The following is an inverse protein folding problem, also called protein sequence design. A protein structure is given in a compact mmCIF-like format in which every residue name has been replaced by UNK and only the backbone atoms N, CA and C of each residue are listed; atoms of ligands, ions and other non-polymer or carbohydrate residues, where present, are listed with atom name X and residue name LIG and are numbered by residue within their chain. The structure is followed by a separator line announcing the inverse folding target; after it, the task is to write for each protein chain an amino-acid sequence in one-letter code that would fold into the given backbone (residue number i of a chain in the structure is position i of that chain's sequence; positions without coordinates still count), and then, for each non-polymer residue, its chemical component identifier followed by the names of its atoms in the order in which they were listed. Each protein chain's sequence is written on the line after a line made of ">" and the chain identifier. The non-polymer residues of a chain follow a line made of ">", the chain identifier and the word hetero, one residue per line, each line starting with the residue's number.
data_IF_053425456833
#
_entry.id   IF_053425456833
#
_cell.length_a   1.000
_cell.length_b   1.000
_cell.length_c   1.000
_cell.angle_alpha   90.00
_cell.angle_beta   90.00
_cell.angle_gamma   90.00
#
_symmetry.space_group_name_H-M   'P 1'
#
loop_
_entity.id
_entity.type
_entity.pdbx_description
1 polymer ?
#
# COMPACT_ATOMS: atom_id res chain seq x y z
N UNK A 1 -19.19 5.03 -10.25
CA UNK A 1 -18.73 3.42 -11.11
C UNK A 1 -18.82 4.30 -12.42
N UNK A 2 -17.47 3.57 -13.11
CA UNK A 2 -17.26 3.85 -14.36
C UNK A 2 -17.81 3.21 -15.73
N UNK A 3 -18.59 3.23 -16.69
CA UNK A 3 -19.55 2.17 -17.83
C UNK A 3 -19.24 2.77 -18.91
N UNK A 4 -18.59 1.62 -19.72
CA UNK A 4 -18.56 2.33 -21.23
C UNK A 4 -19.27 1.00 -21.97
N UNK A 5 -19.54 1.68 -23.31
CA UNK A 5 -20.08 0.67 -24.19
C UNK A 5 -19.34 0.62 -25.16
N UNK A 6 -18.44 -0.21 -26.16
CA UNK A 6 -17.97 -0.06 -26.83
C UNK A 6 -16.93 1.53 -27.10
N UNK A 7 -16.39 1.83 -25.78
CA UNK A 7 -15.36 2.85 -26.42
C UNK A 7 -16.12 4.27 -26.03
N UNK A 8 -17.91 4.28 -25.86
CA UNK A 8 -18.02 5.44 -25.69
C UNK A 8 -18.71 5.52 -24.21
N UNK A 9 -18.42 6.42 -23.20
CA UNK A 9 -19.12 6.20 -22.36
C UNK A 9 -17.76 7.36 -21.25
N UNK A 10 -17.74 6.34 -19.68
CA UNK A 10 -17.15 6.64 -18.96
C UNK A 10 -15.83 5.13 -18.38
N UNK A 11 -14.88 5.84 -18.08
CA UNK A 11 -13.60 4.83 -17.91
C UNK A 11 -12.47 5.08 -16.63
N UNK A 12 -11.63 4.44 -16.28
CA UNK A 12 -10.51 4.97 -15.37
C UNK A 12 -9.64 4.74 -16.17
N UNK A 13 -8.41 5.58 -16.70
CA UNK A 13 -6.98 5.62 -16.89
C UNK A 13 -6.19 6.06 -15.86
N UNK A 14 -5.16 5.69 -16.00
CA UNK A 14 -4.01 5.95 -15.24
C UNK A 14 -3.90 5.31 -14.05
N UNK A 15 -2.60 5.02 -13.37
CA UNK A 15 -2.07 4.66 -12.11
C UNK A 15 -1.10 5.24 -11.76
N UNK A 16 -1.07 6.02 -10.57
CA UNK A 16 -0.57 6.75 -10.01
C UNK A 16 -0.70 6.42 -8.17
N UNK A 17 0.55 7.33 -7.55
CA UNK A 17 -0.20 7.58 -6.03
C UNK A 17 0.09 6.38 -5.50
N UNK A 18 0.74 5.23 -6.11
CA UNK A 18 0.65 4.07 -5.16
C UNK A 18 0.56 3.75 -3.33
N UNK A 19 0.01 3.47 -2.84
CA UNK A 19 -0.15 3.23 -1.55
C UNK A 19 -0.04 1.84 -1.00
N UNK A 20 0.81 2.01 0.42
CA UNK A 20 0.56 0.17 0.82
C UNK A 20 -0.50 -0.73 0.85
N UNK A 21 -1.37 -0.36 1.44
CA UNK A 21 -2.70 -0.42 1.30
C UNK A 21 -3.34 -1.47 -0.06
N UNK A 22 -2.54 -1.12 -0.89
CA UNK A 22 -2.73 -1.53 -2.59
C UNK A 22 -3.90 -0.68 -3.46
N UNK A 23 -4.21 0.89 -2.64
CA UNK A 23 -4.90 1.69 -3.59
C UNK A 23 -4.23 2.91 -4.21
N UNK A 24 -4.57 2.93 -5.15
CA UNK A 24 -3.87 3.82 -5.91
C UNK A 24 -4.80 5.13 -6.31
N UNK A 25 -4.19 6.48 -7.37
CA UNK A 25 -5.00 7.35 -7.78
C UNK A 25 -5.02 7.36 -9.23
N UNK A 26 -6.57 7.47 -9.84
CA UNK A 26 -6.89 7.31 -11.38
C UNK A 26 -7.74 8.44 -11.69
N UNK A 27 -7.76 8.54 -12.93
CA UNK A 27 -8.10 10.16 -13.29
C UNK A 27 -9.86 9.22 -13.91
N UNK A 28 -10.70 9.22 -13.87
CA UNK A 28 -11.94 8.91 -14.77
C UNK A 28 -12.33 9.78 -15.55
N UNK A 29 -12.23 9.02 -16.88
CA UNK A 29 -12.27 9.80 -18.13
C UNK A 29 -13.32 10.18 -18.89
N UNK A 30 -14.06 10.83 -19.76
CA UNK A 30 -15.41 10.59 -20.77
C UNK A 30 -14.67 10.00 -21.63
N UNK A 31 -14.76 8.96 -22.23
CA UNK A 31 -14.34 8.30 -23.53
C UNK A 31 -15.25 8.57 -24.41
N UNK A 32 -14.62 8.32 -25.92
CA UNK A 32 -15.01 8.12 -27.12
C UNK A 32 -14.05 7.42 -28.37
N UNK A 33 -14.49 6.54 -28.78
CA UNK A 33 -13.63 5.18 -29.48
C UNK A 33 -12.94 5.15 -28.52
N UNK A 34 -12.78 5.08 -27.57
CA UNK A 34 -11.53 4.11 -26.40
C UNK A 34 -10.37 5.31 -26.22
N UNK A 35 -10.91 7.06 -27.07
CA UNK A 35 -9.59 7.77 -26.35
C UNK A 35 -10.52 8.65 -25.50
N UNK A 36 -9.49 9.04 -23.98
CA UNK A 36 -9.71 9.71 -23.30
C UNK A 36 -9.69 11.39 -23.67
N UNK A 37 -11.17 11.97 -23.89
CA UNK A 37 -11.38 13.26 -24.31
C UNK A 37 -11.24 13.99 -23.06
N UNK A 38 -12.14 13.86 -21.66
CA UNK A 38 -12.44 14.92 -20.70
C UNK A 38 -12.24 14.37 -19.50
N UNK A 39 -11.12 14.84 -18.83
CA UNK A 39 -10.83 14.07 -17.48
C UNK A 39 -12.05 15.27 -16.39
N UNK A 40 -12.68 14.03 -15.49
CA UNK A 40 -13.44 14.74 -14.81
C UNK A 40 -13.95 14.54 -13.51
N UNK A 41 -12.77 14.16 -13.07
CA UNK A 41 -12.57 13.83 -11.72
C UNK A 41 -10.95 12.76 -11.34
N UNK A 42 -10.07 12.90 -10.25
CA UNK A 42 -9.73 12.17 -9.70
C UNK A 42 -9.89 11.37 -8.02
N UNK A 43 -9.48 10.17 -8.43
CA UNK A 43 -10.28 9.59 -7.22
C UNK A 43 -8.77 8.12 -6.64
N UNK A 44 -8.86 7.95 -5.53
CA UNK A 44 -8.47 7.27 -5.33
C UNK A 44 -8.99 5.96 -4.74
N UNK A 45 -8.78 4.62 -5.49
CA UNK A 45 -9.57 3.43 -5.60
C UNK A 45 -8.39 2.53 -5.18
N UNK A 46 -9.33 1.07 -5.20
CA UNK A 46 -8.56 -0.21 -4.92
C UNK A 46 -9.63 -1.23 -6.05
N UNK A 47 -8.68 -2.32 -6.15
CA UNK A 47 -9.82 -3.18 -6.89
C UNK A 47 -10.49 -3.71 -5.88
N UNK A 48 -11.70 -4.18 -6.60
CA UNK A 48 -13.03 -4.50 -5.49
C UNK A 48 -13.09 -6.59 -6.01
N UNK A 49 -12.45 -6.55 -7.47
CA UNK A 49 -12.46 -8.09 -7.96
C UNK A 49 -12.34 -8.15 -8.72
N UNK A 50 -12.19 -9.03 -9.98
CA UNK A 50 -12.55 -9.52 -10.93
C UNK A 50 -13.68 -10.37 -11.18
N UNK A 51 -15.26 -9.65 -11.90
CA UNK A 51 -16.10 -10.57 -12.69
C UNK A 51 -15.24 -11.10 -14.34
N UNK A 52 -14.58 -12.94 -13.33
CA UNK A 52 -14.53 -13.13 -14.91
C UNK A 52 -15.77 -13.70 -15.73
N UNK A 53 -16.16 -12.97 -16.77
CA UNK A 53 -16.81 -13.49 -17.69
C UNK A 53 -15.92 -13.70 -19.24
N UNK A 54 -16.17 -14.83 -20.02
CA UNK A 54 -15.65 -15.07 -21.15
C UNK A 54 -15.73 -13.96 -21.86
N UNK A 55 -16.64 -12.51 -21.78
CA UNK A 55 -16.74 -11.89 -22.97
C UNK A 55 -16.69 -10.36 -22.23
N UNK A 56 -16.68 -10.27 -20.94
CA UNK A 56 -16.68 -8.86 -19.90
C UNK A 56 -15.37 -8.77 -18.86
N UNK A 57 -14.43 -8.78 -19.37
CA UNK A 57 -13.19 -8.29 -18.22
C UNK A 57 -13.61 -7.20 -17.61
N UNK A 58 -15.05 -6.91 -16.86
CA UNK A 58 -14.56 -5.75 -15.91
C UNK A 58 -14.18 -5.51 -15.01
N UNK A 59 -13.35 -4.48 -14.84
CA UNK A 59 -12.41 -4.29 -13.71
C UNK A 59 -13.19 -3.77 -12.44
N UNK A 60 -14.10 -4.22 -11.54
CA UNK A 60 -14.50 -3.36 -10.21
C UNK A 60 -13.80 -3.01 -9.42
N UNK A 61 -13.57 -1.38 -9.36
CA UNK A 61 -13.20 -0.44 -8.60
C UNK A 61 -13.99 -0.31 -7.44
N UNK A 62 -13.36 -0.38 -6.05
CA UNK A 62 -13.65 0.45 -4.91
C UNK A 62 -13.39 1.68 -4.40
N UNK A 63 -14.00 2.66 -4.52
CA UNK A 63 -13.51 4.12 -4.38
C UNK A 63 -13.60 4.52 -3.34
N UNK A 64 -12.51 4.81 -2.89
CA UNK A 64 -12.34 5.16 -1.22
C UNK A 64 -12.16 6.72 -0.86
N UNK A 65 -12.03 6.80 -2.04
CA UNK A 65 -11.90 9.17 -1.84
C UNK A 65 -11.41 9.67 -2.74
N UNK A 66 -12.68 10.56 -2.92
CA UNK A 66 -12.22 11.72 -4.43
C UNK A 66 -11.29 12.68 -4.21
N UNK A 67 -10.75 12.57 -5.28
CA UNK A 67 -8.74 13.64 -4.88
C UNK A 67 -9.47 14.66 -5.93
N UNK A 68 -8.51 15.91 -5.87
CA UNK A 68 -8.51 16.90 -6.84
C UNK A 68 -7.89 16.36 -8.29
N UNK A 69 -8.12 16.54 -9.90
CA UNK A 69 -7.91 16.49 -10.85
C UNK A 69 -5.86 16.65 -10.62
N UNK A 70 -5.55 14.95 -10.75
CA UNK A 70 -4.33 14.97 -10.59
C UNK A 70 -3.91 15.80 -12.22
N UNK A 71 -3.27 16.63 -12.47
CA UNK A 71 -2.93 17.67 -14.01
C UNK A 71 -1.78 16.96 -14.69
N UNK A 72 -0.90 16.31 -13.99
CA UNK A 72 0.10 15.63 -13.97
C UNK A 72 0.14 14.35 -14.55
N UNK A 73 -0.95 13.55 -14.37
CA UNK A 73 -1.55 12.38 -14.40
C UNK A 73 -2.33 12.23 -15.61
N UNK A 74 -2.97 13.72 -15.85
CA UNK A 74 -3.42 13.88 -17.09
C UNK A 74 -2.54 14.54 -18.53
N UNK A 75 -1.85 15.32 -17.77
CA UNK A 75 -1.13 15.55 -18.94
C UNK A 75 0.69 14.34 -19.82
N UNK A 76 0.37 13.37 -18.76
CA UNK A 76 0.84 12.11 -19.07
C UNK A 76 0.22 11.22 -20.02
N UNK A 77 -1.16 11.09 -19.67
CA UNK A 77 -2.03 10.14 -20.64
C UNK A 77 -1.94 10.79 -21.66
N UNK A 78 -2.46 12.25 -22.12
CA UNK A 78 -2.30 12.74 -23.21
C UNK A 78 -0.76 13.40 -23.85
N UNK A 79 -0.21 13.20 -23.27
CA UNK A 79 1.42 12.71 -24.16
C UNK A 79 1.82 11.41 -24.99
N UNK A 80 1.10 10.30 -23.84
CA UNK A 80 0.92 8.95 -24.33
C UNK A 80 0.22 8.89 -25.99
N UNK A 81 -0.91 9.39 -25.26
CA UNK A 81 -1.95 9.28 -26.38
C UNK A 81 -1.13 9.91 -27.93
N UNK A 82 -0.66 11.32 -27.91
CA UNK A 82 -0.39 11.95 -28.77
C UNK A 82 0.68 11.30 -29.28
N UNK A 83 1.77 10.68 -28.15
CA UNK A 83 2.72 9.99 -29.10
C UNK A 83 2.64 8.64 -29.46
N UNK A 84 1.83 7.83 -29.15
CA UNK A 84 1.16 6.76 -30.00
C UNK A 84 0.63 7.16 -31.18
N UNK A 85 -0.53 8.36 -31.86
CA UNK A 85 -0.81 8.53 -32.99
C UNK A 85 -0.27 8.65 -33.89
N UNK A 86 1.03 9.77 -33.46
CA UNK A 86 2.05 10.74 -34.17
C UNK A 86 2.68 8.87 -35.24
N UNK A 87 3.01 7.92 -33.70
CA UNK A 87 4.26 7.06 -34.39
C UNK A 87 2.90 6.58 -35.20
N UNK A 88 2.24 6.01 -35.02
CA UNK A 88 0.97 5.28 -35.84
C UNK A 88 1.23 6.18 -37.27
N UNK A 89 0.84 7.02 -37.57
CA UNK A 89 0.78 7.97 -38.84
C UNK A 89 2.16 7.88 -39.31
N UNK A 90 3.22 7.74 -38.50
CA UNK A 90 4.60 7.41 -39.44
C UNK A 90 5.12 6.04 -39.64
N UNK A 91 4.45 5.33 -38.99
CA UNK A 91 4.41 3.89 -39.70
C UNK A 91 3.47 3.72 -41.01
N UNK A 92 2.51 4.38 -41.67
CA UNK A 92 2.03 4.41 -42.84
C UNK A 92 2.71 4.94 -43.51
N UNK A 93 3.59 6.07 -43.17
CA UNK A 93 4.47 6.70 -44.47
C UNK A 93 5.90 5.96 -45.20
N UNK A 94 6.53 5.21 -43.95
CA UNK A 94 7.82 4.62 -44.70
C UNK A 94 7.77 3.02 -44.56
N UNK A 95 8.97 2.51 -45.60
CA UNK A 95 9.34 1.41 -45.87
C UNK A 95 10.58 0.93 -44.85
N UNK A 96 9.78 0.36 -44.05
CA UNK A 96 10.90 -0.59 -43.32
C UNK A 96 10.19 -1.17 -41.95
N UNK A 97 9.83 -2.07 -42.32
CA UNK A 97 8.83 -2.77 -40.78
C UNK A 97 9.46 -3.34 -39.95
N UNK A 98 10.05 -3.72 -39.79
CA UNK A 98 11.24 -4.46 -38.03
C UNK A 98 11.21 -3.49 -37.07
N UNK A 99 12.17 -2.59 -37.00
CA UNK A 99 12.44 -1.58 -36.62
C UNK A 99 10.82 -0.90 -35.44
N UNK A 100 10.36 -0.41 -36.73
CA UNK A 100 9.13 0.43 -36.52
C UNK A 100 8.15 -0.49 -35.61
N UNK A 101 7.73 -1.89 -35.95
CA UNK A 101 7.07 -2.68 -34.89
C UNK A 101 8.15 -2.75 -33.64
N UNK A 102 9.12 -3.21 -33.27
CA UNK A 102 9.87 -2.85 -32.02
C UNK A 102 9.56 -1.13 -31.11
N UNK A 103 9.96 -0.15 -32.65
CA UNK A 103 9.20 0.82 -31.50
C UNK A 103 7.95 0.95 -31.08
N UNK A 104 6.93 0.20 -31.56
CA UNK A 104 5.77 0.14 -31.72
C UNK A 104 5.19 -0.71 -30.18
N UNK A 105 5.79 -1.76 -30.08
CA UNK A 105 6.06 -2.98 -29.06
C UNK A 105 6.63 -1.73 -27.97
N UNK A 106 7.97 -1.45 -28.30
CA UNK A 106 8.61 -0.97 -26.64
C UNK A 106 7.64 0.74 -26.17
N UNK A 107 6.45 1.03 -26.88
CA UNK A 107 5.86 2.22 -26.54
C UNK A 107 4.25 1.45 -25.81
N UNK A 108 4.05 0.73 -26.76
CA UNK A 108 3.11 0.21 -25.73
C UNK A 108 3.45 -0.65 -24.24
N UNK A 109 4.42 -1.39 -24.20
CA UNK A 109 5.16 -1.76 -22.74
C UNK A 109 5.64 -0.27 -21.81
N UNK A 110 5.77 0.95 -22.39
CA UNK A 110 6.09 1.98 -21.57
C UNK A 110 5.40 2.12 -20.76
N UNK A 111 3.77 2.28 -20.96
CA UNK A 111 3.40 2.59 -19.53
C UNK A 111 3.42 1.37 -18.66
N UNK A 112 3.06 -0.06 -18.87
CA UNK A 112 3.27 -0.83 -17.87
C UNK A 112 4.63 -1.18 -16.87
N UNK A 113 5.62 -0.68 -17.47
CA UNK A 113 6.78 -0.72 -17.42
C UNK A 113 7.09 -0.13 -16.35
N UNK A 114 7.17 1.94 -16.60
CA UNK A 114 6.82 3.19 -15.89
C UNK A 114 5.87 2.64 -14.63
N UNK A 115 4.80 2.01 -14.74
CA UNK A 115 3.76 1.73 -13.24
C UNK A 115 4.83 0.69 -12.52
N UNK A 116 4.70 -0.17 -13.14
CA UNK A 116 5.96 -1.15 -12.52
C UNK A 116 6.84 -0.69 -11.58
N UNK A 117 7.81 0.35 -12.19
CA UNK A 117 8.85 1.06 -11.42
C UNK A 117 8.29 2.02 -10.57
N UNK A 118 7.11 2.52 -10.63
CA UNK A 118 7.03 4.21 -9.75
C UNK A 118 5.92 2.69 -8.60
N UNK A 119 5.01 1.77 -8.57
CA UNK A 119 4.53 0.86 -7.61
C UNK A 119 5.86 0.55 -6.59
N UNK A 120 6.98 -0.08 -7.54
CA UNK A 120 8.04 -0.06 -6.46
C UNK A 120 8.95 0.44 -5.92
N UNK A 121 9.27 2.08 -6.31
CA UNK A 121 9.52 3.36 -5.72
C UNK A 121 8.74 3.73 -4.74
N UNK A 122 7.47 3.68 -4.68
CA UNK A 122 6.33 4.38 -3.90
C UNK A 122 6.04 2.73 -2.70
N UNK A 123 6.60 1.86 -2.49
CA UNK A 123 6.86 0.76 -1.80
C UNK A 123 8.16 1.09 -0.79
N UNK A 124 8.89 1.05 -1.26
CA UNK A 124 10.34 1.51 -0.94
C UNK A 124 10.78 2.74 -0.13
N UNK A 125 9.93 4.03 -0.51
CA UNK A 125 9.53 5.35 -0.03
C UNK A 125 8.80 4.89 1.48
N UNK A 126 7.54 4.00 1.23
CA UNK A 126 6.72 3.69 2.67
C UNK A 126 8.08 2.74 3.64
N UNK A 127 8.48 2.05 3.24
CA UNK A 127 9.76 0.96 3.89
C UNK A 127 10.23 1.37 4.64
N UNK A 128 11.07 2.83 3.95
CA UNK A 128 12.08 4.21 4.74
C UNK A 128 11.39 5.29 5.58
N UNK A 129 10.07 5.22 5.15
CA UNK A 129 9.28 6.26 6.31
C UNK A 129 8.92 5.39 7.57
N UNK A 130 8.72 4.53 7.28
CA UNK A 130 8.21 3.43 8.15
C UNK A 130 9.59 3.20 9.47
N UNK A 131 10.48 2.84 8.68
CA UNK A 131 11.51 2.62 9.50
C UNK A 131 11.72 4.36 10.31
N UNK A 132 12.35 5.13 9.64
CA UNK A 132 12.16 6.40 10.28
C UNK A 132 11.43 6.75 11.73
N UNK A 133 10.10 6.60 11.55
CA UNK A 133 9.22 6.56 12.25
C UNK A 133 9.31 5.56 13.77
N UNK A 134 9.72 4.42 13.44
CA UNK A 134 10.08 3.13 14.16
C UNK A 134 11.50 3.52 14.82
N UNK A 135 12.73 4.13 14.35
CA UNK A 135 13.58 4.39 15.07
C UNK A 135 13.70 5.74 15.76
N UNK A 136 12.76 6.91 15.34
CA UNK A 136 12.12 7.58 16.76
C UNK A 136 11.49 7.43 17.50
N UNK A 137 10.74 6.74 17.10
CA UNK A 137 10.01 6.13 18.72
C UNK A 137 11.09 5.41 20.01
N UNK A 138 11.65 4.61 19.13
CA UNK A 138 12.50 3.96 19.86
C UNK A 138 13.80 4.89 20.77
N UNK A 139 13.97 5.75 19.53
CA UNK A 139 14.93 6.72 20.39
C UNK A 139 14.23 7.99 21.01
N UNK A 140 12.94 8.32 21.43
CA UNK A 140 12.18 8.71 22.25
C UNK A 140 11.50 7.75 23.42
N UNK A 141 11.52 6.30 23.13
CA UNK A 141 10.97 6.24 24.37
C UNK A 141 12.37 5.88 25.33
N UNK A 142 11.89 6.25 26.77
CA UNK A 142 12.28 6.21 27.78
C UNK A 142 12.76 4.87 28.18
N UNK A 143 14.07 4.53 28.58
CA UNK A 143 14.03 2.87 28.50
C UNK A 143 13.44 3.26 30.00
N UNK A 144 12.93 1.36 30.05
CA UNK A 144 12.15 1.37 31.22
C UNK A 144 13.12 0.96 31.90
N UNK A 145 12.35 1.49 33.51
CA UNK A 145 13.35 1.31 34.25
C UNK A 145 13.65 -0.11 34.21
N UNK A 146 15.44 0.48 34.53
CA UNK A 146 15.90 -1.44 35.05
C UNK A 146 15.41 -1.43 36.19
N UNK A 147 14.27 -1.99 36.48
CA UNK A 147 13.90 -2.20 37.68
C UNK A 147 14.71 -3.65 37.88
N UNK A 148 15.73 -4.02 38.67
CA UNK A 148 16.47 -5.29 38.78
C UNK A 148 15.23 -6.06 39.97
N UNK A 149 15.24 -7.14 39.67
CA UNK A 149 14.52 -8.01 40.50
C UNK A 149 15.33 -7.91 41.93
N UNK A 150 15.91 -7.34 42.00
CA UNK A 150 16.18 -6.91 43.63
C UNK A 150 15.52 -6.06 43.82
N UNK A 151 15.02 -4.89 43.24
CA UNK A 151 14.37 -3.93 43.43
C UNK A 151 12.42 -4.34 43.56
N UNK A 152 12.34 -5.09 43.48
CA UNK A 152 10.85 -5.49 43.89
C UNK A 152 10.95 -6.07 45.00
N UNK A 153 9.81 -4.90 45.80
CA UNK A 153 9.41 -5.14 47.30
C UNK A 153 9.64 -6.66 47.92
N UNK A 154 10.23 -6.95 48.88
CA UNK A 154 10.66 -8.44 49.64
C UNK A 154 10.22 -9.01 50.43
N UNK A 155 8.79 -7.87 50.42
CA UNK A 155 7.49 -8.54 50.83
C UNK A 155 6.44 -8.37 50.85
N UNK A 156 6.66 -9.51 49.79
CA UNK A 156 4.29 -10.17 48.96
C UNK A 156 4.15 -11.30 49.72
N UNK A 157 3.44 -11.12 51.00
CA UNK A 157 2.49 -12.12 51.37
C UNK A 157 1.59 -12.40 50.07
N UNK A 158 1.80 -14.09 49.50
CA UNK A 158 1.20 -14.23 48.75
C UNK A 158 -0.27 -14.38 48.41
N UNK A 159 -0.63 -13.71 47.66
CA UNK A 159 -1.73 -13.39 47.12
C UNK A 159 -3.05 -14.72 47.41
N UNK A 160 -2.41 -16.11 46.47
CA UNK A 160 -3.07 -17.09 46.85
C UNK A 160 -3.51 -18.31 47.65
N UNK A 161 -1.78 -18.14 48.55
CA UNK A 161 -1.72 -19.21 50.11
C UNK A 161 -1.64 -18.76 51.14
N UNK A 162 -1.91 -17.09 51.04
CA UNK A 162 -1.14 -15.96 52.19
C UNK A 162 -0.07 -16.40 53.01
N UNK A 163 1.15 -16.96 52.24
CA UNK A 163 2.38 -17.80 52.64
C UNK A 163 3.39 -16.02 52.84
N UNK A 164 3.90 -15.72 53.77
CA UNK A 164 4.74 -14.73 53.89
C UNK A 164 5.81 -15.03 53.67
N UNK A 165 7.04 -14.76 52.50
CA UNK A 165 8.31 -15.49 52.47
C UNK A 165 9.39 -15.02 54.01
N UNK A 166 10.44 -16.45 53.80
CA UNK A 166 11.57 -16.33 54.72
C UNK A 166 12.66 -15.82 54.18
N UNK A 167 13.72 -15.55 55.18
CA UNK A 167 14.88 -15.02 53.99
C UNK A 167 15.69 -16.69 53.66
N UNK A 168 15.25 -17.67 54.39
CA UNK A 168 16.07 -18.78 54.20
C UNK A 168 15.34 -19.61 53.12
N UNK A 169 13.85 -19.17 52.25
CA UNK A 169 12.97 -20.16 51.64
C UNK A 169 14.14 -19.69 50.00
N UNK A 170 14.05 -21.38 49.61
CA UNK A 170 15.01 -21.42 48.50
C UNK A 170 13.91 -21.54 47.10
N UNK A 171 12.84 -20.68 47.41
CA UNK A 171 12.29 -20.37 45.43
C UNK A 171 13.02 -18.81 45.05
N UNK A 172 13.04 -18.72 44.01
CA UNK A 172 13.35 -17.28 42.95
C UNK A 172 12.62 -16.29 43.32
N UNK A 173 12.79 -15.12 43.52
CA UNK A 173 11.90 -13.89 43.75
C UNK A 173 10.61 -14.25 43.40
N UNK A 174 10.01 -14.63 42.31
CA UNK A 174 9.24 -14.18 41.09
C UNK A 174 7.93 -15.45 41.81
N UNK A 175 8.37 -16.65 42.06
CA UNK A 175 7.44 -17.58 42.62
C UNK A 175 7.39 -17.80 44.73
N UNK A 176 6.20 -17.95 44.59
CA UNK A 176 6.14 -18.61 45.95
C UNK A 176 6.17 -19.88 45.94
N UNK A 177 7.27 -19.35 47.34
CA UNK A 177 8.15 -21.05 47.82
C UNK A 177 6.60 -22.19 48.06
N UNK A 178 5.89 -21.26 48.87
CA UNK A 178 4.65 -22.60 49.22
C UNK A 178 3.49 -23.38 48.32
N UNK A 179 3.35 -22.54 47.63
CA UNK A 179 2.45 -22.97 46.51
C UNK A 179 2.91 -22.94 44.67
N UNK A 180 3.98 -22.84 44.99
CA UNK A 180 4.99 -22.82 43.74
C UNK A 180 4.48 -21.87 42.48
N UNK A 181 3.48 -20.40 42.99
CA UNK A 181 2.69 -20.07 41.84
C UNK A 181 3.54 -18.45 41.93
N UNK A 182 3.64 -18.52 40.14
CA UNK A 182 4.13 -16.95 39.79
C UNK A 182 3.54 -15.67 40.59
N UNK A 183 4.03 -15.29 40.80
CA UNK A 183 3.08 -13.67 41.34
C UNK A 183 2.36 -12.67 40.01
N UNK A 184 2.87 -12.09 39.11
CA UNK A 184 2.33 -12.12 37.98
C UNK A 184 1.23 -12.87 37.59
N UNK A 185 0.95 -14.14 37.86
CA UNK A 185 -0.41 -15.37 37.26
C UNK A 185 -1.58 -15.07 38.25
N UNK A 186 -1.38 -13.97 39.55
CA UNK A 186 -2.42 -14.20 40.44
C UNK A 186 -2.84 -12.68 40.69
N UNK A 187 -2.13 -11.28 40.20
CA UNK A 187 -2.35 -10.51 41.01
C UNK A 187 -3.22 -9.35 39.09
N UNK A 188 -4.63 -10.86 38.97
CA UNK A 188 -5.50 -9.91 38.50
C UNK A 188 -7.58 -9.88 39.52
#
# INVERSE_FOLDING_TARGET
>A
MATSINGIGTTFYGQAGFEPDGSFITTKWVIFAYLPIIPTASMRVRYAGEENGFFSSGTSYQVIMDYPIDIGQVLRTWAYVISFITLLTLLDKGEGSGWKAALLCAMALLPHTLRWFARRWAMDDYRNASQRTSQRANANAKPAPNTRLEDLPRVSTCPKCRYTRKADDYAPAWQCPSCKVAYNKVSN
#
